data_IF_426996096317
#
_entry.id   IF_426996096317
#
_cell.length_a   1.000
_cell.length_b   1.000
_cell.length_c   1.000
_cell.angle_alpha   90.00
_cell.angle_beta   90.00
_cell.angle_gamma   90.00
#
_symmetry.space_group_name_H-M   'P 1'
#
loop_
_entity.id
_entity.type
_entity.pdbx_description
1 polymer ?
#
# COMPACT_ATOMS: atom_id res chain seq x y z
N UNK A 1 -56.56 -22.44 11.11
CA UNK A 1 -55.08 -23.01 10.68
C UNK A 1 -53.78 -21.90 11.18
N UNK A 2 -53.12 -22.40 12.25
CA UNK A 2 -52.10 -21.56 13.26
C UNK A 2 -51.06 -21.41 12.46
N UNK A 3 -50.61 -20.57 11.57
CA UNK A 3 -49.71 -19.71 10.55
C UNK A 3 -48.14 -20.14 11.60
N UNK A 4 -48.16 -20.46 12.71
CA UNK A 4 -46.99 -20.19 13.51
C UNK A 4 -46.66 -18.65 13.37
N UNK A 5 -45.33 -18.18 13.98
CA UNK A 5 -44.92 -16.59 14.13
C UNK A 5 -44.71 -16.38 13.11
N UNK A 6 -44.56 -14.83 12.62
CA UNK A 6 -43.89 -14.31 11.71
C UNK A 6 -42.57 -14.18 11.69
N UNK A 7 -41.83 -14.91 10.42
CA UNK A 7 -40.07 -14.97 10.63
C UNK A 7 -39.83 -14.15 10.00
N UNK A 8 -40.47 -13.74 8.59
CA UNK A 8 -39.88 -13.05 7.15
C UNK A 8 -40.67 -11.82 6.81
N UNK A 9 -40.55 -10.91 6.92
CA UNK A 9 -41.22 -9.98 6.20
C UNK A 9 -40.38 -9.01 4.64
N UNK A 10 -40.58 -9.77 3.46
CA UNK A 10 -39.96 -9.02 2.09
C UNK A 10 -40.80 -8.43 1.44
N UNK A 11 -40.03 -7.09 1.55
CA UNK A 11 -40.91 -6.29 0.05
C UNK A 11 -40.53 -6.56 -1.27
N UNK A 12 -41.24 -6.63 -2.33
CA UNK A 12 -41.26 -7.40 -4.04
C UNK A 12 -41.88 -5.86 -4.57
N UNK A 13 -40.95 -5.39 -5.05
CA UNK A 13 -40.71 -4.20 -6.74
C UNK A 13 -41.70 -4.92 -7.69
N UNK A 14 -43.10 -4.78 -7.72
CA UNK A 14 -43.66 -5.20 -8.99
C UNK A 14 -44.26 -4.46 -9.93
N UNK A 15 -43.83 -3.46 -9.96
CA UNK A 15 -43.67 -2.55 -10.97
C UNK A 15 -42.56 -1.13 -10.41
N UNK A 16 -41.98 -0.13 -10.90
CA UNK A 16 -41.36 1.14 -11.10
C UNK A 16 -42.18 1.74 -9.72
N UNK A 17 -43.86 1.81 -9.54
CA UNK A 17 -44.17 2.61 -9.20
C UNK A 17 -45.03 1.66 -8.02
N UNK A 18 -44.97 0.64 -7.92
CA UNK A 18 -45.69 -0.53 -7.03
C UNK A 18 -44.55 -1.59 -6.47
N UNK A 19 -45.20 -1.34 -5.01
CA UNK A 19 -44.04 -2.31 -4.43
C UNK A 19 -45.58 -3.14 -3.33
N UNK A 20 -45.22 -4.18 -3.07
CA UNK A 20 -45.95 -5.13 -2.23
C UNK A 20 -45.19 -6.03 -0.96
N UNK A 21 -45.88 -6.55 0.05
CA UNK A 21 -44.63 -7.51 1.20
C UNK A 21 -45.28 -9.10 0.86
N UNK A 22 -44.77 -9.94 1.02
CA UNK A 22 -44.77 -11.46 1.23
C UNK A 22 -44.21 -11.52 2.82
N UNK A 23 -45.55 -11.66 3.82
CA UNK A 23 -44.96 -11.94 4.77
C UNK A 23 -44.85 -13.46 5.47
N UNK A 24 -43.67 -14.17 5.73
CA UNK A 24 -43.68 -15.43 6.00
C UNK A 24 -43.67 -15.98 6.96
N UNK A 25 -44.57 -16.89 7.85
CA UNK A 25 -44.48 -17.61 8.84
C UNK A 25 -44.05 -18.79 9.08
N UNK A 26 -43.57 -19.14 10.25
CA UNK A 26 -42.84 -20.40 10.37
C UNK A 26 -43.35 -21.74 10.04
N UNK A 27 -44.51 -21.98 9.39
CA UNK A 27 -45.18 -22.76 8.99
C UNK A 27 -45.65 -22.43 7.18
N UNK A 28 -45.63 -21.75 6.69
CA UNK A 28 -45.64 -21.28 5.50
C UNK A 28 -45.15 -22.25 4.12
N UNK A 29 -45.16 -23.03 3.57
CA UNK A 29 -44.75 -23.19 2.65
C UNK A 29 -44.11 -22.22 1.22
N UNK A 30 -42.42 -21.89 1.14
CA UNK A 30 -42.24 -20.90 0.48
C UNK A 30 -42.53 -21.05 -1.56
N UNK A 31 -43.21 -22.54 -1.47
CA UNK A 31 -43.30 -22.69 -3.11
C UNK A 31 -44.90 -21.94 -3.08
N UNK A 32 -45.81 -21.97 -2.17
CA UNK A 32 -47.04 -21.84 -2.18
C UNK A 32 -47.01 -20.59 -1.92
N UNK A 33 -46.11 -19.82 -1.41
CA UNK A 33 -46.18 -18.28 -1.45
C UNK A 33 -46.10 -17.46 -2.58
N UNK A 34 -45.27 -17.94 -2.55
CA UNK A 34 -44.92 -17.60 -3.85
C UNK A 34 -45.42 -17.90 -5.55
N UNK A 35 -46.10 -19.08 -5.32
CA UNK A 35 -47.25 -19.14 -6.73
C UNK A 35 -48.69 -17.88 -5.79
N UNK A 36 -48.67 -17.78 -4.78
CA UNK A 36 -49.81 -17.21 -4.60
C UNK A 36 -49.52 -15.90 -4.52
N UNK A 37 -48.30 -15.16 -4.50
CA UNK A 37 -48.22 -13.93 -4.91
C UNK A 37 -47.96 -13.47 -6.38
N UNK A 38 -47.40 -14.75 -7.09
CA UNK A 38 -47.74 -14.69 -8.58
C UNK A 38 -48.90 -14.64 -9.12
N UNK A 39 -50.19 -15.35 -8.27
CA UNK A 39 -51.38 -15.35 -8.82
C UNK A 39 -51.98 -13.86 -8.53
N UNK A 40 -51.70 -13.61 -7.60
CA UNK A 40 -52.88 -12.51 -7.27
C UNK A 40 -51.89 -10.91 -7.66
N UNK A 41 -51.20 -10.91 -8.54
CA UNK A 41 -50.29 -9.83 -9.36
C UNK A 41 -50.63 -10.10 -10.46
N UNK A 42 -51.18 -11.19 -11.00
CA UNK A 42 -51.32 -11.74 -12.38
C UNK A 42 -49.87 -12.35 -13.12
N UNK A 43 -48.67 -12.22 -12.58
CA UNK A 43 -47.09 -12.33 -13.26
C UNK A 43 -46.73 -13.54 -13.68
N UNK A 44 -45.81 -13.55 -14.34
CA UNK A 44 -45.32 -14.86 -15.27
C UNK A 44 -44.95 -15.62 -14.28
N UNK A 45 -45.45 -16.76 -14.69
CA UNK A 45 -45.52 -18.47 -13.67
C UNK A 45 -44.56 -18.57 -13.56
N UNK A 46 -42.98 -18.36 -14.48
CA UNK A 46 -41.89 -18.74 -14.28
C UNK A 46 -40.89 -17.83 -13.23
N UNK A 47 -41.61 -16.71 -12.71
CA UNK A 47 -41.15 -16.12 -11.73
C UNK A 47 -41.27 -16.91 -10.40
N UNK A 48 -42.35 -18.01 -10.30
CA UNK A 48 -42.08 -18.68 -8.99
C UNK A 48 -41.04 -19.32 -8.52
N UNK A 49 -40.34 -20.10 -9.72
CA UNK A 49 -38.55 -20.23 -9.09
C UNK A 49 -38.22 -19.44 -8.16
N UNK A 50 -37.67 -18.23 -9.06
CA UNK A 50 -36.84 -17.07 -8.96
C UNK A 50 -37.32 -16.82 -7.28
N UNK A 51 -38.64 -16.72 -7.30
CA UNK A 51 -39.08 -15.86 -6.00
C UNK A 51 -39.03 -17.24 -4.56
N UNK A 52 -39.15 -18.45 -5.14
CA UNK A 52 -39.15 -19.36 -4.03
C UNK A 52 -37.30 -19.39 -3.65
N UNK A 53 -36.68 -19.66 -4.69
CA UNK A 53 -35.49 -19.49 -4.04
C UNK A 53 -34.77 -18.06 -3.50
N UNK A 54 -35.45 -17.15 -3.39
CA UNK A 54 -35.26 -16.07 -2.97
C UNK A 54 -35.70 -16.09 -1.55
N UNK A 55 -36.68 -16.62 -1.37
CA UNK A 55 -37.58 -17.09 0.27
C UNK A 55 -36.68 -17.91 0.88
N UNK A 56 -36.49 -18.95 0.07
CA UNK A 56 -35.61 -20.03 0.55
C UNK A 56 -34.50 -19.55 1.20
N UNK A 57 -33.14 -18.57 0.53
CA UNK A 57 -32.16 -18.27 0.73
C UNK A 57 -32.32 -17.28 1.78
N UNK A 58 -33.24 -16.46 1.91
CA UNK A 58 -33.52 -15.57 3.37
C UNK A 58 -33.61 -15.91 4.63
N UNK A 59 -34.01 -17.32 4.14
CA UNK A 59 -35.06 -18.26 5.42
C UNK A 59 -33.39 -19.15 5.76
N UNK A 60 -32.31 -19.36 4.70
CA UNK A 60 -31.24 -20.08 4.99
C UNK A 60 -30.27 -18.99 6.29
N UNK A 61 -30.26 -17.80 5.81
CA UNK A 61 -29.43 -16.85 6.50
C UNK A 61 -29.83 -16.60 7.80
N UNK A 62 -31.28 -17.04 8.41
CA UNK A 62 -31.97 -16.90 9.83
C UNK A 62 -31.63 -18.14 10.43
N UNK A 63 -31.49 -18.83 10.02
CA UNK A 63 -31.49 -20.49 10.55
C UNK A 63 -30.03 -20.63 11.20
N UNK A 64 -29.04 -19.89 11.01
CA UNK A 64 -27.33 -20.48 11.59
C UNK A 64 -27.77 -20.08 13.18
N UNK A 65 -27.55 -21.19 13.99
CA UNK A 65 -27.74 -21.63 15.26
C UNK A 65 -26.39 -20.72 16.08
N UNK A 66 -26.44 -19.59 17.00
CA UNK A 66 -25.93 -19.39 18.13
C UNK A 66 -25.92 -19.76 18.76
N UNK A 67 -24.77 -21.12 18.87
CA UNK A 67 -24.63 -21.78 19.76
C UNK A 67 -24.04 -21.74 21.48
N UNK A 68 -24.96 -21.99 22.34
CA UNK A 68 -25.05 -21.58 23.40
C UNK A 68 -24.21 -22.73 24.09
N UNK A 69 -23.47 -21.70 25.27
CA UNK A 69 -23.32 -22.01 27.00
C UNK A 69 -23.97 -20.79 28.29
N UNK A 70 -24.40 -21.11 29.41
CA UNK A 70 -25.57 -21.06 30.06
C UNK A 70 -25.77 -19.79 30.78
N UNK A 71 -27.41 -19.76 31.03
CA UNK A 71 -28.10 -19.10 31.82
C UNK A 71 -27.62 -18.54 33.37
N UNK A 72 -27.05 -16.97 33.43
CA UNK A 72 -28.11 -17.35 35.25
C UNK A 72 -29.04 -15.54 35.03
N UNK A 73 -30.33 -15.84 35.30
CA UNK A 73 -31.39 -14.74 35.42
C UNK A 73 -31.04 -13.26 35.55
N UNK A 74 -31.95 -12.57 34.34
CA UNK A 74 -33.18 -12.16 35.36
C UNK A 74 -34.16 -11.16 33.58
N UNK A 75 -35.34 -11.16 34.70
CA UNK A 75 -36.69 -10.81 34.07
C UNK A 75 -36.54 -9.52 33.25
N UNK A 76 -37.43 -9.73 32.35
CA UNK A 76 -38.47 -8.66 31.64
C UNK A 76 -37.72 -7.17 31.80
N UNK A 77 -37.43 -6.47 31.11
CA UNK A 77 -38.26 -4.97 30.63
C UNK A 77 -38.02 -4.44 28.95
N UNK A 78 -39.02 -4.68 28.36
CA UNK A 78 -39.22 -4.18 27.29
C UNK A 78 -38.18 -2.36 27.20
N UNK A 79 -37.12 -2.35 26.50
CA UNK A 79 -36.87 -1.59 25.52
C UNK A 79 -35.82 -1.56 24.01
N UNK A 80 -36.64 -1.20 23.24
CA UNK A 80 -36.54 -1.61 21.76
C UNK A 80 -34.60 -1.32 21.56
N UNK A 81 -33.64 -2.20 21.85
CA UNK A 81 -32.33 -2.38 21.46
C UNK A 81 -32.13 -2.31 20.04
N UNK A 82 -32.55 -1.25 19.44
CA UNK A 82 -31.71 -1.18 18.31
C UNK A 82 -30.29 -1.93 18.18
N UNK A 83 -30.23 -3.15 17.74
CA UNK A 83 -28.61 -3.87 18.10
C UNK A 83 -27.83 -3.05 16.84
N UNK A 84 -26.57 -2.65 17.37
CA UNK A 84 -25.83 -1.37 17.04
C UNK A 84 -25.18 -3.58 16.29
N UNK A 85 -25.38 -3.73 15.32
CA UNK A 85 -24.16 -4.47 15.26
C UNK A 85 -22.95 -3.78 15.11
N UNK A 86 -21.75 -4.07 16.08
CA UNK A 86 -20.75 -3.75 16.60
C UNK A 86 -20.00 -2.88 15.11
N UNK A 87 -19.83 -2.01 15.00
CA UNK A 87 -19.24 -1.37 13.73
C UNK A 87 -18.33 -2.07 13.18
N UNK A 88 -17.50 -3.06 14.52
CA UNK A 88 -16.43 -3.56 13.59
C UNK A 88 -16.88 -4.76 12.95
N UNK A 89 -17.65 -5.83 13.32
CA UNK A 89 -18.60 -6.90 12.53
C UNK A 89 -19.12 -5.99 10.95
N UNK A 90 -19.53 -5.21 10.66
CA UNK A 90 -20.13 -5.02 9.92
C UNK A 90 -18.92 -4.06 8.89
N UNK A 91 -17.87 -3.65 9.58
CA UNK A 91 -16.78 -3.79 8.67
C UNK A 91 -15.99 -4.49 8.10
N UNK A 92 -16.05 -5.81 8.65
CA UNK A 92 -15.42 -6.92 9.00
C UNK A 92 -15.98 -7.81 7.53
N UNK A 93 -17.69 -7.98 7.55
CA UNK A 93 -17.98 -8.40 6.30
C UNK A 93 -18.27 -7.15 4.97
N UNK A 94 -17.56 -6.08 5.49
CA UNK A 94 -17.78 -5.50 3.82
C UNK A 94 -16.58 -5.76 3.36
N UNK A 95 -15.40 -5.95 4.73
CA UNK A 95 -14.19 -6.25 4.00
C UNK A 95 -14.07 -7.35 3.28
N UNK A 96 -14.53 -8.59 3.75
CA UNK A 96 -14.84 -9.58 3.18
C UNK A 96 -15.53 -9.88 1.30
N UNK A 97 -16.61 -9.03 1.58
CA UNK A 97 -17.62 -8.60 0.23
C UNK A 97 -16.32 -8.17 -0.56
N UNK A 98 -15.44 -6.88 0.02
CA UNK A 98 -14.77 -6.25 -1.25
C UNK A 98 -13.26 -7.06 -1.44
N UNK A 99 -12.88 -8.36 -0.55
CA UNK A 99 -12.20 -9.29 -0.78
C UNK A 99 -12.68 -10.15 -2.19
N UNK A 100 -13.92 -10.52 -1.86
CA UNK A 100 -14.72 -11.36 -2.86
C UNK A 100 -14.55 -11.11 -4.36
N UNK A 101 -15.19 -9.47 -4.26
CA UNK A 101 -15.41 -8.85 -5.60
C UNK A 101 -13.74 -8.48 -6.04
N UNK A 102 -12.73 -8.55 -5.49
CA UNK A 102 -11.56 -8.37 -6.06
C UNK A 102 -10.88 -9.22 -6.40
N UNK A 103 -11.32 -10.54 -6.20
CA UNK A 103 -10.74 -11.86 -6.71
C UNK A 103 -11.62 -12.04 -7.83
N UNK A 104 -12.66 -12.13 -7.84
CA UNK A 104 -13.62 -12.13 -8.52
C UNK A 104 -13.44 -11.34 -10.39
N UNK A 105 -12.71 -9.88 -10.19
CA UNK A 105 -12.45 -9.52 -10.71
C UNK A 105 -11.26 -9.63 -11.18
N UNK A 106 -10.25 -9.80 -10.97
CA UNK A 106 -8.86 -10.69 -11.09
C UNK A 106 -9.18 -11.65 -11.41
N UNK A 107 -9.89 -12.88 -11.73
CA UNK A 107 -10.60 -13.79 -12.34
C UNK A 107 -10.99 -13.38 -14.03
N UNK A 108 -11.91 -12.84 -13.67
CA UNK A 108 -12.57 -11.75 -14.86
C UNK A 108 -11.61 -11.54 -15.32
N UNK A 109 -10.83 -10.38 -15.51
CA UNK A 109 -9.04 -9.96 -16.04
C UNK A 109 -8.86 -11.06 -16.70
N UNK A 110 -8.27 -12.39 -15.65
CA UNK A 110 -7.65 -13.48 -16.16
C UNK A 110 -8.00 -13.83 -17.47
N UNK A 111 -9.56 -14.12 -17.18
CA UNK A 111 -10.48 -15.13 -18.33
C UNK A 111 -10.32 -14.07 -19.76
N UNK A 112 -10.47 -12.51 -19.44
CA UNK A 112 -10.44 -11.43 -20.51
C UNK A 112 -9.05 -11.57 -21.31
N UNK A 113 -7.91 -11.90 -20.53
CA UNK A 113 -6.22 -11.72 -21.03
C UNK A 113 -6.41 -13.47 -21.82
N UNK A 114 -6.70 -13.89 -21.34
CA UNK A 114 -6.28 -15.34 -21.74
C UNK A 114 -7.68 -15.36 -23.32
N UNK A 115 -8.86 -14.86 -23.30
CA UNK A 115 -9.93 -14.80 -24.57
C UNK A 115 -8.79 -13.88 -25.64
N UNK A 116 -8.38 -12.72 -25.41
CA UNK A 116 -7.97 -11.91 -25.80
C UNK A 116 -6.45 -11.93 -26.88
N UNK A 117 -5.44 -13.26 -25.80
CA UNK A 117 -4.32 -14.01 -26.34
C UNK A 117 -5.18 -15.29 -27.55
N UNK A 118 -6.04 -15.84 -27.13
CA UNK A 118 -6.77 -16.71 -28.11
C UNK A 118 -7.18 -16.46 -29.45
N UNK A 119 -7.69 -14.79 -29.72
CA UNK A 119 -7.96 -14.25 -30.41
C UNK A 119 -6.66 -13.90 -31.52
N UNK A 120 -5.65 -13.24 -30.81
CA UNK A 120 -4.27 -13.11 -31.24
C UNK A 120 -3.65 -14.70 -31.82
N UNK A 121 -3.67 -15.63 -31.80
CA UNK A 121 -3.81 -16.62 -32.39
C UNK A 121 -4.29 -16.98 -33.86
N UNK A 122 -3.59 -16.88 -34.66
CA UNK A 122 -4.07 -17.11 -35.88
C UNK A 122 -3.86 -18.62 -36.25
N UNK A 123 -3.17 -19.35 -35.43
CA UNK A 123 -3.04 -20.74 -35.89
C UNK A 123 -4.10 -21.34 -35.08
N UNK A 124 -4.99 -22.01 -36.07
CA UNK A 124 -5.98 -23.05 -35.98
C UNK A 124 -5.40 -24.25 -36.29
N UNK A 125 -4.44 -25.14 -35.50
CA UNK A 125 -3.93 -26.19 -35.94
C UNK A 125 -5.58 -27.31 -36.11
N UNK A 126 -5.68 -27.77 -37.52
CA UNK A 126 -6.26 -29.24 -37.70
C UNK A 126 -6.42 -30.30 -36.87
N UNK A 127 -6.80 -30.66 -35.26
CA UNK A 127 -6.64 -31.51 -34.46
C UNK A 127 -7.36 -32.73 -35.31
N UNK A 128 -6.14 -34.25 -35.73
CA UNK A 128 -6.23 -35.14 -36.29
C UNK A 128 -7.52 -35.75 -35.46
N UNK A 129 -8.62 -36.48 -36.30
CA UNK A 129 -9.73 -37.10 -35.76
C UNK A 129 -9.63 -37.93 -34.71
N UNK A 130 -8.18 -38.83 -34.59
CA UNK A 130 -7.74 -39.49 -33.74
C UNK A 130 -7.71 -39.13 -32.50
N UNK A 131 -7.29 -37.91 -32.66
CA UNK A 131 -7.06 -37.09 -30.78
C UNK A 131 -8.27 -36.04 -30.25
N UNK A 132 -9.09 -35.79 -31.69
CA UNK A 132 -10.51 -35.57 -30.83
C UNK A 132 -11.25 -36.95 -30.04
N UNK A 133 -11.03 -37.86 -30.66
CA UNK A 133 -11.70 -39.08 -30.23
C UNK A 133 -11.50 -39.05 -28.53
N UNK A 134 -9.96 -39.41 -28.35
CA UNK A 134 -8.39 -39.02 -27.51
C UNK A 134 -9.32 -37.93 -26.60
N UNK A 135 -9.60 -36.82 -26.61
CA UNK A 135 -9.69 -35.66 -26.04
C UNK A 135 -11.66 -35.85 -25.67
N UNK A 136 -12.22 -36.48 -26.18
CA UNK A 136 -13.58 -36.87 -25.78
C UNK A 136 -13.67 -37.61 -24.72
N UNK A 137 -12.47 -38.94 -25.02
CA UNK A 137 -12.57 -40.11 -24.29
C UNK A 137 -12.21 -39.71 -22.56
N UNK A 138 -10.79 -38.24 -22.53
CA UNK A 138 -10.65 -37.42 -21.13
C UNK A 138 -12.17 -37.07 -20.74
N UNK A 139 -12.81 -36.44 -21.10
CA UNK A 139 -13.94 -35.87 -20.62
C UNK A 139 -14.71 -36.76 -19.65
N UNK A 140 -14.98 -38.10 -20.32
CA UNK A 140 -15.99 -38.95 -19.47
C UNK A 140 -14.91 -39.53 -18.52
N UNK A 141 -13.56 -39.35 -18.26
CA UNK A 141 -12.87 -40.00 -16.72
C UNK A 141 -13.29 -39.22 -15.57
N UNK A 142 -13.75 -39.76 -14.73
CA UNK A 142 -14.31 -39.57 -13.23
C UNK A 142 -13.34 -38.14 -12.69
N UNK A 143 -13.80 -37.24 -12.43
CA UNK A 143 -12.68 -36.49 -11.82
C UNK A 143 -12.17 -36.77 -10.82
N UNK A 144 -12.38 -37.43 -10.04
CA UNK A 144 -11.31 -38.37 -8.83
C UNK A 144 -10.21 -38.94 -9.26
N UNK A 145 -10.30 -39.85 -10.68
CA UNK A 145 -9.42 -40.23 -11.42
C UNK A 145 -8.16 -39.28 -12.00
N UNK A 146 -8.45 -38.15 -12.51
CA UNK A 146 -7.89 -37.53 -12.86
C UNK A 146 -6.97 -36.83 -11.65
N UNK A 147 -7.56 -36.28 -10.60
CA UNK A 147 -7.22 -35.85 -9.19
C UNK A 147 -6.22 -37.15 -8.56
N UNK A 148 -6.08 -38.48 -8.26
CA UNK A 148 -5.73 -39.19 -7.75
C UNK A 148 -4.21 -39.25 -8.92
N UNK A 149 -4.26 -39.11 -9.83
CA UNK A 149 -3.39 -39.22 -11.07
C UNK A 149 -2.25 -38.14 -11.23
N UNK A 150 -2.77 -36.80 -10.71
CA UNK A 150 -2.13 -35.58 -10.24
C UNK A 150 -1.25 -35.81 -9.05
N UNK A 151 -2.22 -35.69 -8.35
CA UNK A 151 -1.23 -36.24 -6.81
C UNK A 151 0.05 -36.85 -6.85
N UNK A 152 -0.13 -38.57 -7.65
CA UNK A 152 0.96 -39.35 -8.05
C UNK A 152 2.25 -38.69 -9.22
N UNK A 153 1.46 -38.19 -9.82
CA UNK A 153 2.62 -37.30 -10.78
C UNK A 153 3.53 -36.20 -9.59
N UNK A 154 2.77 -35.52 -8.86
CA UNK A 154 2.96 -34.65 -7.78
C UNK A 154 3.96 -34.94 -6.69
N UNK A 155 3.71 -36.47 -6.46
CA UNK A 155 4.49 -37.27 -5.51
C UNK A 155 5.72 -37.31 -6.08
N UNK A 156 6.08 -37.87 -7.74
CA UNK A 156 6.92 -38.50 -8.13
C UNK A 156 8.02 -37.95 -8.23
N UNK A 157 7.12 -36.35 -8.91
CA UNK A 157 7.91 -34.78 -8.83
C UNK A 157 8.74 -34.33 -7.50
N UNK A 158 8.17 -34.50 -6.41
CA UNK A 158 8.81 -34.36 -4.95
C UNK A 158 9.87 -35.41 -4.83
N UNK A 159 9.68 -36.26 -4.93
CA UNK A 159 11.12 -37.43 -4.76
C UNK A 159 12.13 -37.15 -5.88
N UNK A 160 11.77 -36.89 -7.09
CA UNK A 160 12.65 -36.95 -8.21
C UNK A 160 13.60 -35.43 -7.72
N UNK A 161 12.96 -34.66 -7.49
CA UNK A 161 13.60 -33.19 -6.80
C UNK A 161 14.60 -33.62 -5.38
N UNK A 162 13.93 -34.82 -4.57
CA UNK A 162 14.67 -34.49 -3.39
C UNK A 162 15.54 -35.62 -3.57
N UNK A 163 15.93 -36.83 -4.61
CA UNK A 163 16.86 -37.31 -5.03
C UNK A 163 17.94 -36.38 -6.19
N UNK A 164 17.49 -35.63 -7.04
CA UNK A 164 18.20 -34.29 -7.49
C UNK A 164 19.19 -33.52 -6.62
N UNK A 165 18.41 -33.45 -5.45
CA UNK A 165 19.40 -32.16 -4.29
C UNK A 165 19.63 -33.05 -3.13
N UNK A 166 20.18 -34.50 -3.29
CA UNK A 166 20.38 -35.51 -2.44
C UNK A 166 21.80 -35.63 -3.54
N UNK A 167 21.86 -35.71 -4.76
CA UNK A 167 23.09 -36.00 -5.75
C UNK A 167 24.06 -34.61 -5.48
N UNK A 168 23.17 -33.18 -5.24
CA UNK A 168 24.35 -32.06 -5.57
C UNK A 168 25.41 -32.09 -4.32
N UNK A 169 26.88 -32.39 -4.73
CA UNK A 169 28.26 -32.20 -4.15
C UNK A 169 28.25 -30.91 -3.32
N UNK A 170 27.64 -29.57 -3.75
CA UNK A 170 28.05 -28.64 -3.72
C UNK A 170 27.17 -28.54 -2.17
N UNK A 171 27.56 -28.27 -0.94
CA UNK A 171 27.23 -27.87 0.22
C UNK A 171 27.68 -26.64 0.46
N UNK A 172 27.04 -25.50 -0.24
CA UNK A 172 27.86 -24.23 0.44
C UNK A 172 27.64 -24.33 1.82
N UNK A 173 28.97 -23.41 2.98
CA UNK A 173 28.98 -23.17 4.28
C UNK A 173 28.31 -22.23 4.43
N UNK A 174 27.19 -22.38 4.96
CA UNK A 174 25.96 -21.34 5.49
C UNK A 174 26.70 -20.63 6.81
N UNK A 175 26.60 -19.38 6.38
CA UNK A 175 27.37 -18.69 8.05
C UNK A 175 26.71 -19.01 8.99
N UNK A 176 27.29 -19.00 10.45
CA UNK A 176 26.60 -19.18 11.69
C UNK A 176 25.51 -18.91 12.02
N UNK A 177 25.48 -17.15 11.66
CA UNK A 177 24.81 -16.56 12.05
C UNK A 177 23.12 -16.76 11.46
N UNK A 178 23.42 -17.00 9.90
CA UNK A 178 22.14 -17.32 9.34
C UNK A 178 21.67 -18.69 9.44
N UNK A 179 22.12 -19.81 10.17
CA UNK A 179 21.60 -21.02 10.61
C UNK A 179 20.81 -20.73 11.69
N UNK A 180 21.40 -19.80 13.23
CA UNK A 180 20.52 -19.63 13.53
C UNK A 180 19.58 -18.89 13.62
N UNK A 181 19.47 -17.86 12.80
CA UNK A 181 18.38 -17.21 11.90
C UNK A 181 17.48 -18.17 11.62
N UNK A 182 17.48 -19.15 10.79
CA UNK A 182 16.34 -20.23 10.48
C UNK A 182 15.86 -21.45 11.72
N UNK A 183 16.92 -21.07 12.38
CA UNK A 183 16.25 -22.42 13.63
C UNK A 183 15.50 -21.61 14.59
N UNK A 184 15.34 -20.11 14.39
CA UNK A 184 14.34 -19.48 15.19
C UNK A 184 12.97 -19.51 14.27
N UNK A 185 13.07 -19.72 12.86
CA UNK A 185 11.49 -20.02 12.12
C UNK A 185 11.23 -21.28 12.28
N UNK A 186 12.35 -22.20 13.06
CA UNK A 186 11.70 -23.26 12.77
C UNK A 186 11.63 -24.52 14.39
N UNK A 187 11.27 -23.65 15.12
CA UNK A 187 10.72 -23.89 16.58
C UNK A 187 9.54 -24.38 16.25
N UNK A 188 9.10 -25.75 16.63
CA UNK A 188 7.60 -26.38 17.17
C UNK A 188 7.15 -25.64 18.16
N UNK A 189 6.40 -24.97 18.24
CA UNK A 189 5.96 -24.63 19.49
C UNK A 189 6.47 -23.16 20.05
N UNK A 190 6.82 -22.10 19.42
CA UNK A 190 7.00 -20.82 19.60
C UNK A 190 5.78 -20.04 19.49
N UNK A 191 5.46 -19.97 20.52
CA UNK A 191 4.35 -19.10 20.84
C UNK A 191 4.72 -17.28 20.50
N UNK A 192 5.62 -17.01 19.61
CA UNK A 192 5.48 -15.55 19.03
C UNK A 192 4.65 -14.77 18.52
N UNK A 193 3.44 -15.87 17.52
CA UNK A 193 2.43 -14.83 17.03
C UNK A 193 1.27 -14.83 18.84
N UNK A 194 1.68 -15.51 19.37
CA UNK A 194 0.96 -15.01 20.73
C UNK A 194 1.43 -14.24 21.53
N UNK A 195 3.08 -13.72 21.62
CA UNK A 195 3.65 -12.59 22.64
C UNK A 195 3.24 -11.75 21.72
N UNK A 196 3.44 -11.53 20.58
CA UNK A 196 2.86 -10.30 19.58
C UNK A 196 1.71 -9.88 19.26
N UNK A 197 0.59 -10.65 19.93
CA UNK A 197 -0.84 -10.60 19.82
C UNK A 197 -0.97 -9.91 21.31
N UNK A 198 -0.58 -10.75 22.29
CA UNK A 198 -0.53 -9.74 23.73
C UNK A 198 0.09 -8.41 23.95
N UNK A 199 1.31 -8.17 23.30
CA UNK A 199 2.07 -7.27 22.90
C UNK A 199 1.20 -6.28 22.38
N UNK A 200 0.69 -6.74 21.62
CA UNK A 200 -0.33 -5.70 20.65
C UNK A 200 -1.39 -5.02 21.68
N UNK A 201 -2.23 -5.89 22.41
CA UNK A 201 -3.50 -5.29 23.26
C UNK A 201 -2.78 -4.67 24.33
N UNK A 202 -1.35 -5.10 25.21
CA UNK A 202 -1.05 -3.87 26.06
C UNK A 202 -0.19 -2.30 25.27
N UNK A 203 -0.07 -2.62 24.17
CA UNK A 203 0.23 -1.33 23.53
C UNK A 203 -1.06 -0.80 23.24
N UNK A 204 -1.84 -1.17 23.18
CA UNK A 204 -3.48 -0.69 22.41
C UNK A 204 -4.20 -0.04 24.18
N UNK A 205 -4.18 -0.87 25.02
CA UNK A 205 -4.29 -0.34 26.46
C UNK A 205 -3.45 0.81 26.65
N UNK A 206 -2.45 1.15 26.80
CA UNK A 206 -1.78 1.80 27.14
C UNK A 206 -1.98 2.66 26.14
N UNK A 207 -2.24 3.46 24.93
CA UNK A 207 -2.71 4.35 24.42
C UNK A 207 -3.83 4.86 24.59
N UNK A 208 -4.78 3.97 24.46
CA UNK A 208 -6.59 4.54 25.48
C UNK A 208 -6.26 5.12 26.71
N UNK A 209 -5.19 5.01 27.33
CA UNK A 209 -4.87 5.12 28.93
C UNK A 209 -4.42 6.72 28.63
N UNK A 210 -3.45 6.82 28.09
CA UNK A 210 -3.17 8.02 27.39
C UNK A 210 -3.94 8.95 26.65
N UNK A 211 -4.94 8.45 25.65
CA UNK A 211 -6.13 8.93 25.48
C UNK A 211 -7.01 9.46 26.10
N UNK A 212 -7.07 8.71 27.30
CA UNK A 212 -8.10 9.34 28.24
C UNK A 212 -7.44 10.29 29.07
N UNK A 213 -6.41 10.09 29.47
CA UNK A 213 -5.77 11.39 30.35
C UNK A 213 -5.68 12.23 29.74
N UNK A 214 -5.53 12.37 28.23
CA UNK A 214 -5.54 13.82 27.31
C UNK A 214 -7.00 14.36 27.59
N UNK A 215 -7.69 13.48 27.93
CA UNK A 215 -9.42 14.00 28.17
C UNK A 215 -9.47 15.08 29.28
N UNK A 216 -8.55 14.85 30.75
CA UNK A 216 -8.33 15.28 31.59
C UNK A 216 -7.91 16.36 31.26
N UNK A 217 -7.85 17.77 31.26
CA UNK A 217 -7.23 18.80 30.41
C UNK A 217 -7.28 19.61 31.95
N UNK A 218 -6.02 19.35 33.07
CA UNK A 218 -5.55 20.05 33.76
C UNK A 218 -4.68 21.51 33.01
N UNK A 219 -5.50 22.41 33.19
CA UNK A 219 -4.64 23.98 32.59
C UNK A 219 -4.58 24.66 34.13
N UNK A 220 -3.66 24.35 34.25
CA UNK A 220 -3.29 25.56 35.76
C UNK A 220 -3.44 26.60 35.11
N UNK A 221 -4.20 27.65 35.55
CA UNK A 221 -3.87 29.07 35.06
C UNK A 221 -2.57 29.67 36.11
N UNK A 222 -1.80 29.42 35.08
CA UNK A 222 -0.21 30.18 35.48
C UNK A 222 -0.56 31.62 35.36
N UNK A 223 -0.33 32.32 36.49
CA UNK A 223 -0.48 33.65 36.26
C UNK A 223 1.06 33.95 35.69
N UNK A 224 1.04 34.80 34.54
CA UNK A 224 1.88 35.41 33.69
C UNK A 224 2.84 36.22 34.88
N UNK A 225 3.93 35.92 35.52
CA UNK A 225 4.86 37.14 35.44
C UNK A 225 6.09 36.62 36.02
N UNK A 226 7.16 35.88 35.15
CA UNK A 226 8.58 36.18 35.32
C UNK A 226 9.59 34.96 34.19
N UNK A 227 10.01 36.14 33.09
CA UNK A 227 11.34 35.47 32.48
C UNK A 227 12.09 34.57 32.91
N UNK A 228 11.91 33.61 33.22
CA UNK A 228 13.06 32.37 33.52
C UNK A 228 13.38 31.22 32.47
N UNK A 229 14.15 31.54 31.68
CA UNK A 229 14.55 30.48 31.17
C UNK A 229 14.69 28.96 31.46
N UNK A 230 13.90 27.73 31.62
CA UNK A 230 13.52 26.84 31.68
C UNK A 230 14.24 25.79 30.71
N UNK A 231 15.02 25.54 30.38
CA UNK A 231 15.76 24.52 29.70
C UNK A 231 14.78 23.32 30.78
N UNK A 232 14.17 22.38 30.49
CA UNK A 232 13.73 20.85 30.88
C UNK A 232 14.47 20.20 30.92
N UNK A 233 14.14 20.42 32.81
CA UNK A 233 14.40 19.20 33.86
C UNK A 233 14.78 18.11 33.20
N UNK A 234 15.41 16.70 32.45
CA UNK A 234 15.95 15.72 32.55
C UNK A 234 16.43 15.43 33.96
N UNK A 235 16.01 14.34 35.11
CA UNK A 235 16.48 13.90 35.78
C UNK A 235 18.23 13.86 35.70
N UNK A 236 19.01 14.37 35.85
CA UNK A 236 20.09 13.87 36.17
C UNK A 236 20.23 13.77 37.60
N UNK A 237 20.54 12.49 38.53
CA UNK A 237 21.24 12.32 39.53
C UNK A 237 22.31 12.40 39.10
N UNK A 238 23.18 13.73 39.41
CA UNK A 238 24.55 13.79 39.24
C UNK A 238 24.93 13.50 40.52
N UNK A 239 25.55 12.33 40.43
CA UNK A 239 26.81 11.60 41.41
C UNK A 239 28.09 12.92 40.71
N UNK A 240 28.53 12.66 41.33
CA UNK A 240 29.86 14.52 41.00
C UNK A 240 30.89 13.08 40.19
N UNK A 241 30.89 13.46 39.07
CA UNK A 241 31.99 12.63 38.22
C UNK A 241 33.34 12.15 38.73
N UNK A 242 33.72 13.04 39.80
CA UNK A 242 34.98 12.58 39.95
C UNK A 242 35.03 10.96 41.08
N UNK A 243 33.92 10.69 41.36
CA UNK A 243 34.07 9.76 42.10
C UNK A 243 34.30 8.48 41.25
N UNK A 244 33.60 8.53 40.06
CA UNK A 244 33.23 7.25 39.04
C UNK A 244 34.55 7.23 38.67
N UNK A 245 35.28 8.27 37.40
CA UNK A 245 36.51 8.06 37.16
C UNK A 245 37.67 7.22 38.11
N UNK A 246 37.78 7.46 39.79
CA UNK A 246 38.48 6.79 40.35
C UNK A 246 38.25 5.18 40.98
N UNK A 247 36.69 4.95 40.28
CA UNK A 247 36.22 3.32 40.69
C UNK A 247 36.87 2.59 39.19
N UNK A 248 36.60 3.22 38.14
CA UNK A 248 37.36 2.41 37.13
C UNK A 248 38.67 2.39 36.72
N UNK A 249 39.44 3.13 37.43
CA UNK A 249 40.75 3.24 37.10
C UNK A 249 41.59 1.96 38.23
N UNK A 250 40.98 1.44 39.23
CA UNK A 250 41.28 0.18 40.69
C UNK A 250 40.90 -1.13 39.93
N UNK A 251 39.46 -0.93 38.83
CA UNK A 251 38.68 -2.07 38.37
C UNK A 251 40.19 -2.56 37.36
N UNK A 252 40.59 -2.10 36.72
CA UNK A 252 41.76 -2.54 35.50
C UNK A 252 43.25 -3.21 35.86
N UNK A 253 43.34 -3.43 37.00
CA UNK A 253 44.60 -3.99 37.44
C UNK A 253 44.17 -5.31 38.23
N UNK A 254 44.74 -6.40 38.04
CA UNK A 254 44.09 -7.57 38.37
C UNK A 254 44.61 -7.79 39.97
N UNK A 255 43.65 -8.08 40.83
CA UNK A 255 44.15 -7.70 42.13
C UNK A 255 44.81 -9.15 43.03
N UNK A 256 45.26 -9.77 42.02
CA UNK A 256 46.49 -10.76 43.20
C UNK A 256 47.48 -10.64 42.28
N UNK A 257 48.01 -9.98 41.06
CA UNK A 257 49.24 -9.78 40.19
C UNK A 257 49.73 -8.24 40.11
N UNK A 258 48.88 -7.36 40.50
CA UNK A 258 49.12 -5.45 40.59
C UNK A 258 49.10 -5.25 38.51
N UNK A 259 49.27 -6.60 37.79
CA UNK A 259 49.50 -6.06 36.66
C UNK A 259 48.38 -5.52 35.64
N UNK A 260 48.13 -4.61 34.72
CA UNK A 260 47.40 -4.48 34.03
C UNK A 260 46.67 -5.22 33.04
N UNK A 261 45.27 -5.32 33.33
CA UNK A 261 44.43 -6.26 31.93
C UNK A 261 45.16 -6.04 30.57
N UNK A 262 45.86 -6.93 29.57
CA UNK A 262 45.69 -6.90 28.45
C UNK A 262 45.04 -5.95 27.98
N UNK A 263 45.52 -5.16 27.00
CA UNK A 263 44.76 -4.47 26.26
C UNK A 263 45.46 -4.70 24.85
N UNK A 264 44.19 -5.28 23.82
CA UNK A 264 44.68 -5.64 22.55
C UNK A 264 45.13 -4.50 21.95
N UNK A 265 46.34 -4.54 21.23
CA UNK A 265 46.38 -3.40 20.26
C UNK A 265 45.73 -3.96 18.72
N UNK A 266 44.56 -2.61 18.61
CA UNK A 266 43.68 -2.90 17.47
C UNK A 266 44.07 -1.69 16.85
N UNK A 267 44.67 -2.22 15.51
CA UNK A 267 45.18 -0.91 14.71
C UNK A 267 43.71 -0.21 14.29
N UNK A 268 43.66 0.86 15.39
CA UNK A 268 43.02 1.88 14.86
C UNK A 268 43.68 2.87 13.77
N UNK A 269 43.12 2.56 12.80
CA UNK A 269 43.61 3.83 11.24
C UNK A 269 43.53 5.06 11.96
N UNK A 270 44.46 5.94 11.93
CA UNK A 270 44.45 7.23 12.14
C UNK A 270 43.81 8.51 11.84
N UNK A 271 42.70 7.65 12.81
CA UNK A 271 41.65 8.82 13.43
C UNK A 271 42.10 9.29 14.78
N UNK A 272 43.11 9.65 15.35
CA UNK A 272 43.20 10.32 16.26
C UNK A 272 42.32 11.61 16.54
N UNK A 273 41.18 11.08 17.26
CA UNK A 273 40.14 12.07 17.89
C UNK A 273 40.63 13.58 19.02
N UNK A 274 40.49 14.57 18.08
CA UNK A 274 40.68 15.47 19.50
C UNK A 274 39.87 15.59 20.24
N UNK A 275 39.80 15.42 21.45
CA UNK A 275 38.80 14.86 22.67
C UNK A 275 37.99 16.26 23.17
N UNK A 276 38.23 17.33 22.49
CA UNK A 276 38.15 19.02 22.71
C UNK A 276 36.62 18.74 22.35
N UNK A 277 36.17 18.34 21.42
CA UNK A 277 34.86 19.08 20.06
C UNK A 277 34.15 17.45 20.40
N UNK A 278 32.76 18.28 21.20
CA UNK A 278 31.09 16.92 20.36
C UNK A 278 31.40 16.62 19.59
N UNK A 279 31.10 15.39 19.34
CA UNK A 279 30.68 14.39 18.25
C UNK A 279 30.13 15.08 17.21
N UNK A 280 29.09 15.81 16.95
CA UNK A 280 28.19 16.62 15.66
C UNK A 280 29.43 17.37 15.32
N UNK A 281 30.22 18.79 15.98
CA UNK A 281 30.56 18.99 15.54
C UNK A 281 31.71 18.75 14.54
N UNK A 282 32.98 17.96 15.26
CA UNK A 282 33.73 16.89 14.80
C UNK A 282 33.40 16.87 13.07
N UNK A 283 32.63 15.90 13.36
CA UNK A 283 31.85 14.87 11.74
C UNK A 283 31.38 16.30 10.83
N UNK A 284 30.92 17.20 11.38
CA UNK A 284 30.54 18.53 10.32
C UNK A 284 32.06 18.85 9.53
N UNK A 285 32.84 19.24 10.85
CA UNK A 285 34.00 19.55 10.01
C UNK A 285 34.88 19.05 9.32
N UNK A 286 35.01 17.71 9.80
CA UNK A 286 35.27 16.31 8.58
C UNK A 286 34.72 16.59 6.85
N UNK A 287 33.55 17.05 7.02
CA UNK A 287 32.91 16.85 5.71
C UNK A 287 33.84 18.10 4.72
N UNK A 288 34.09 19.16 5.36
CA UNK A 288 34.61 20.06 4.45
C UNK A 288 35.76 19.81 4.34
N UNK A 289 36.71 19.68 4.91
CA UNK A 289 38.08 19.37 4.58
C UNK A 289 38.94 18.21 3.52
N UNK A 290 37.98 17.27 3.10
CA UNK A 290 38.15 16.35 1.89
C UNK A 290 37.95 16.82 0.31
N UNK A 291 38.17 18.05 0.23
CA UNK A 291 37.90 18.89 -0.96
C UNK A 291 39.32 19.69 -1.79
N UNK A 292 40.38 19.60 -0.93
CA UNK A 292 41.41 19.71 -1.07
C UNK A 292 42.94 18.83 -1.54
N UNK A 293 42.69 17.96 -0.91
CA UNK A 293 43.86 16.45 -1.82
C UNK A 293 43.10 15.38 -0.98
N UNK A 294 43.63 14.52 -2.16
CA UNK A 294 42.94 13.35 -2.54
C UNK A 294 42.71 12.61 -4.01
N UNK A 295 43.81 11.61 -4.34
CA UNK A 295 43.84 11.08 -5.97
C UNK A 295 42.22 10.29 -5.80
N UNK A 296 41.95 10.67 -7.23
CA UNK A 296 41.07 9.90 -8.00
C UNK A 296 40.48 8.71 -8.00
N UNK A 297 39.89 8.21 -6.80
CA UNK A 297 39.27 6.89 -7.05
C UNK A 297 37.73 7.04 -7.31
N UNK A 298 36.69 7.36 -8.73
CA UNK A 298 36.19 7.93 -8.84
C UNK A 298 34.52 6.83 -8.50
N UNK A 299 34.03 7.18 -7.28
CA UNK A 299 32.61 6.91 -6.68
C UNK A 299 31.86 8.20 -6.35
N UNK A 300 31.75 9.30 -7.30
CA UNK A 300 30.95 10.09 -6.83
C UNK A 300 29.51 9.65 -6.81
N UNK A 301 28.52 10.60 -5.37
CA UNK A 301 27.23 10.14 -5.68
C UNK A 301 26.32 10.45 -7.84
N UNK A 302 25.78 9.65 -7.77
CA UNK A 302 25.29 9.39 -9.33
C UNK A 302 24.56 11.08 -9.65
N UNK A 303 25.22 11.26 -10.86
CA UNK A 303 24.74 12.97 -11.49
C UNK A 303 23.62 12.52 -11.90
N UNK A 304 22.92 11.47 -11.79
CA UNK A 304 21.10 11.16 -12.39
C UNK A 304 20.25 11.84 -11.17
N UNK A 305 20.69 11.30 -9.85
CA UNK A 305 20.44 11.77 -8.50
C UNK A 305 19.84 13.68 -8.46
N UNK A 306 20.37 13.93 -9.20
CA UNK A 306 20.96 14.80 -9.27
C UNK A 306 19.89 16.04 -10.14
N UNK A 307 19.42 15.49 -11.21
CA UNK A 307 18.81 15.80 -12.63
C UNK A 307 17.66 15.38 -12.12
N UNK A 308 17.39 14.26 -11.29
CA UNK A 308 15.77 13.84 -11.33
C UNK A 308 15.35 15.09 -9.88
N UNK A 309 16.12 15.71 -8.79
CA UNK A 309 15.91 16.53 -7.95
C UNK A 309 15.78 17.90 -8.81
N UNK A 310 16.30 18.04 -9.92
CA UNK A 310 16.38 19.49 -10.32
C UNK A 310 15.48 19.63 -11.34
N UNK A 311 14.96 18.61 -12.18
CA UNK A 311 13.79 18.26 -12.98
C UNK A 311 12.18 18.46 -11.71
N UNK A 312 12.14 17.50 -10.97
CA UNK A 312 11.15 18.47 -9.77
C UNK A 312 11.12 19.64 -9.15
N UNK A 313 12.30 20.07 -9.14
CA UNK A 313 11.93 21.69 -8.69
C UNK A 313 11.82 22.30 -9.87
N UNK A 314 11.99 22.06 -10.78
CA UNK A 314 11.30 23.25 -12.20
C UNK A 314 9.92 22.90 -12.35
N UNK A 315 9.42 21.68 -12.42
CA UNK A 315 8.19 21.22 -12.40
C UNK A 315 7.79 21.72 -11.01
N UNK A 316 7.80 22.02 -9.97
CA UNK A 316 7.39 22.62 -8.87
C UNK A 316 7.08 23.97 -9.32
N UNK A 317 8.54 24.84 -9.66
CA UNK A 317 8.54 26.00 -9.54
C UNK A 317 7.25 26.66 -10.92
N UNK A 318 7.33 25.67 -12.34
CA UNK A 318 6.52 26.25 -13.19
C UNK A 318 5.06 25.55 -12.86
N UNK A 319 4.59 24.83 -12.04
CA UNK A 319 3.27 24.88 -11.56
C UNK A 319 2.66 26.40 -10.80
N UNK A 320 3.70 26.31 -9.42
CA UNK A 320 3.47 27.87 -8.60
C UNK A 320 3.28 28.92 -9.70
N UNK A 321 4.34 29.02 -10.76
CA UNK A 321 3.86 30.55 -11.44
C UNK A 321 2.85 30.23 -12.40
N UNK A 322 2.66 29.20 -12.79
CA UNK A 322 1.21 28.91 -13.34
C UNK A 322 -0.27 29.73 -12.31
N UNK A 323 -0.29 28.97 -11.22
CA UNK A 323 -0.81 29.39 -9.85
C UNK A 323 -1.07 31.06 -10.06
N UNK A 324 -0.14 31.61 -9.72
CA UNK A 324 0.18 33.13 -9.28
C UNK A 324 -0.18 33.58 -10.71
N UNK A 325 0.25 33.22 -12.02
CA UNK A 325 -0.41 33.46 -13.61
C UNK A 325 -1.93 33.38 -13.27
N UNK A 326 -2.83 32.32 -12.53
CA UNK A 326 -4.15 32.21 -12.99
C UNK A 326 -4.90 33.25 -11.52
N UNK A 327 -4.20 33.36 -10.96
CA UNK A 327 -4.60 34.95 -9.79
C UNK A 327 -4.50 35.63 -10.27
N UNK A 328 -3.98 36.08 -11.38
CA UNK A 328 -4.04 37.32 -12.41
C UNK A 328 -4.52 37.35 -13.24
N UNK A 329 -5.89 36.08 -13.03
CA UNK A 329 -6.80 36.23 -14.44
C UNK A 329 -6.48 36.46 -15.38
N UNK A 330 -5.71 36.15 -16.53
CA UNK A 330 -5.18 35.77 -17.63
C UNK A 330 -7.09 35.96 -18.88
N UNK A 331 -6.89 36.55 -19.47
CA UNK A 331 -7.87 36.78 -20.58
C UNK A 331 -8.11 34.86 -21.34
N UNK A 332 -9.05 34.91 -22.26
CA UNK A 332 -9.43 34.41 -22.42
C UNK A 332 -8.41 33.66 -23.53
N UNK A 333 -7.22 34.05 -24.34
CA UNK A 333 -6.23 34.54 -25.15
C UNK A 333 -4.89 33.81 -24.10
N UNK A 334 -4.88 33.67 -23.00
CA UNK A 334 -4.08 33.47 -22.05
C UNK A 334 -2.97 34.51 -21.78
N UNK A 335 -3.48 35.49 -22.26
CA UNK A 335 -2.39 37.29 -21.52
C UNK A 335 -2.85 37.95 -20.57
N UNK A 336 -2.41 37.97 -19.88
CA UNK A 336 -2.31 38.95 -18.72
C UNK A 336 -2.32 40.81 -19.20
N UNK A 337 -2.65 41.64 -18.82
CA UNK A 337 -2.88 42.96 -18.93
C UNK A 337 -2.82 43.45 -17.80
N UNK A 338 -1.77 44.23 -17.36
CA UNK A 338 -1.38 45.22 -16.08
C UNK A 338 -2.82 46.12 -15.57
N UNK A 339 -3.68 45.96 -15.95
CA UNK A 339 -5.11 46.68 -15.71
C UNK A 339 -6.11 45.76 -15.42
N UNK A 340 -5.93 44.62 -15.98
CA UNK A 340 -6.77 43.41 -15.47
C UNK A 340 -6.46 42.88 -14.21
N UNK A 341 -5.04 42.79 -13.25
CA UNK A 341 -4.60 42.35 -12.59
C UNK A 341 -5.01 43.12 -11.13
N UNK A 342 -5.99 41.96 -10.36
CA UNK A 342 -6.88 42.46 -9.01
C UNK A 342 -5.76 41.81 -8.05
N UNK A 343 -5.28 42.79 -7.28
CA UNK A 343 -4.08 42.75 -5.88
C UNK A 343 -5.02 41.78 -4.93
N UNK A 344 -6.49 41.86 -5.09
CA UNK A 344 -7.12 41.27 -4.02
C UNK A 344 -6.96 39.69 -4.14
N UNK A 345 -6.72 38.65 -5.29
CA UNK A 345 -6.53 37.30 -5.39
C UNK A 345 -5.43 36.89 -5.28
N UNK A 346 -4.20 37.68 -5.15
CA UNK A 346 -3.25 37.50 -5.06
C UNK A 346 -2.83 37.19 -3.85
N UNK A 347 -1.63 36.77 -3.24
CA UNK A 347 -1.73 36.84 -1.96
C UNK A 347 -0.32 37.41 -1.10
N UNK A 348 -0.53 38.93 -0.82
CA UNK A 348 -0.60 39.28 -0.10
C UNK A 348 1.06 40.12 -0.17
N UNK A 349 1.72 38.75 0.55
CA UNK A 349 3.08 38.55 0.47
C UNK A 349 3.70 38.09 -0.84
N UNK A 350 3.46 37.43 -1.89
CA UNK A 350 3.61 37.16 -3.05
C UNK A 350 3.38 38.51 -3.94
N UNK A 351 2.49 38.97 -3.94
CA UNK A 351 2.28 40.56 -4.53
C UNK A 351 3.28 41.61 -3.99
N UNK A 352 3.76 41.63 -2.82
CA UNK A 352 4.82 42.55 -2.42
C UNK A 352 5.79 41.99 -3.01
N UNK A 353 6.63 40.57 -3.22
CA UNK A 353 7.39 40.28 -3.56
C UNK A 353 7.84 40.07 -5.13
N UNK A 354 6.63 40.23 -5.86
CA UNK A 354 6.29 40.80 -7.21
C UNK A 354 6.59 41.86 -7.78
N UNK A 355 6.81 43.61 -6.65
CA UNK A 355 6.31 44.67 -6.73
C UNK A 355 7.54 45.14 -7.82
N UNK A 356 8.53 44.23 -7.75
CA UNK A 356 9.86 45.02 -8.81
C UNK A 356 9.51 44.63 -10.02
N UNK A 357 9.29 43.60 -10.17
CA UNK A 357 8.81 42.90 -11.60
C UNK A 357 7.24 43.64 -12.31
N UNK A 358 6.32 44.19 -11.11
CA UNK A 358 5.17 44.65 -11.65
C UNK A 358 5.56 46.03 -11.65
N UNK A 359 6.34 46.99 -11.21
CA UNK A 359 6.89 48.24 -11.80
C UNK A 359 7.20 48.25 -12.67
N UNK A 360 8.11 47.50 -13.28
CA UNK A 360 8.55 47.56 -15.30
C UNK A 360 7.70 47.28 -15.86
N UNK A 361 6.79 45.86 -15.78
CA UNK A 361 5.93 45.30 -16.40
C UNK A 361 4.92 47.16 -16.74
N UNK A 362 4.36 47.83 -15.59
CA UNK A 362 3.77 48.62 -15.57
C UNK A 362 3.96 49.86 -16.59
N UNK A 363 5.55 49.93 -16.58
CA UNK A 363 6.17 50.75 -17.47
C UNK A 363 5.81 50.81 -18.99
N UNK A 364 5.98 49.57 -19.23
CA UNK A 364 5.90 48.57 -20.83
C UNK A 364 4.34 48.37 -21.34
N UNK A 365 3.69 48.51 -20.44
CA UNK A 365 2.10 48.23 -20.72
C UNK A 365 2.03 47.47 -21.54
N UNK A 366 2.80 46.38 -22.18
CA UNK A 366 2.38 45.40 -22.91
C UNK A 366 1.65 43.73 -22.45
N UNK A 367 0.88 43.22 -23.02
CA UNK A 367 0.40 41.74 -22.27
C UNK A 367 1.32 41.15 -22.63
N UNK A 368 1.54 40.35 -21.17
CA UNK A 368 2.33 39.22 -21.12
C UNK A 368 1.46 37.70 -21.08
N UNK A 369 2.33 37.05 -21.66
CA UNK A 369 1.80 35.22 -21.81
C UNK A 369 2.36 34.94 -21.12
N UNK A 370 1.91 33.58 -20.90
CA UNK A 370 2.81 32.58 -19.37
C UNK A 370 4.22 32.66 -19.39
N UNK A 371 4.97 31.97 -20.64
CA UNK A 371 6.34 32.09 -20.96
C UNK A 371 6.75 33.43 -20.76
N UNK A 372 6.78 34.32 -21.12
CA UNK A 372 7.63 35.93 -20.28
C UNK A 372 7.37 36.27 -19.26
N UNK A 373 5.96 35.57 -18.36
CA UNK A 373 5.62 35.47 -16.78
C UNK A 373 6.81 34.87 -16.59
N UNK A 374 6.79 33.84 -16.92
CA UNK A 374 7.64 32.85 -16.57
C UNK A 374 9.09 33.39 -15.98
N UNK A 375 9.55 34.06 -17.35
CA UNK A 375 10.91 33.94 -17.42
C UNK A 375 11.21 35.20 -16.19
N UNK A 376 10.30 35.96 -16.43
CA UNK A 376 10.80 37.41 -15.58
C UNK A 376 10.18 36.91 -13.81
N UNK A 377 9.66 36.19 -13.46
CA UNK A 377 9.86 35.46 -12.51
C UNK A 377 10.88 34.76 -11.92
N UNK A 378 11.77 33.65 -13.05
CA UNK A 378 12.89 33.38 -12.52
C UNK A 378 13.99 34.43 -12.31
N UNK A 379 13.94 35.55 -12.92
CA UNK A 379 14.75 36.77 -13.17
C UNK A 379 14.73 37.20 -11.54
N UNK A 380 13.33 37.25 -10.92
CA UNK A 380 13.15 38.02 -9.92
C UNK A 380 13.66 37.10 -8.60
N UNK A 381 13.58 35.70 -8.38
CA UNK A 381 13.76 34.92 -7.84
C UNK A 381 15.15 34.63 -7.55
N UNK A 382 15.92 35.15 -8.88
CA UNK A 382 17.65 35.35 -8.85
C UNK A 382 18.08 36.48 -7.67
N UNK A 383 16.98 37.88 -7.57
CA UNK A 383 17.44 38.76 -6.56
C UNK A 383 17.04 38.73 -5.34
N UNK A 384 15.82 37.84 -5.44
CA UNK A 384 15.45 37.45 -3.69
C UNK A 384 16.08 37.00 -2.83
N UNK A 385 16.04 36.90 -1.87
CA UNK A 385 16.86 36.11 -1.00
C UNK A 385 16.63 34.75 -0.72
N UNK A 386 16.81 33.84 0.36
CA UNK A 386 17.09 32.25 0.38
C UNK A 386 15.29 31.84 0.59
N UNK A 387 15.31 32.74 1.85
CA UNK A 387 13.71 33.10 2.65
C UNK A 387 12.54 33.13 2.04
N UNK A 388 13.05 34.23 1.22
CA UNK A 388 11.70 35.05 0.08
C UNK A 388 11.44 34.10 -0.88
N UNK A 389 12.28 33.39 -1.56
CA UNK A 389 12.21 32.25 -2.73
C UNK A 389 11.91 31.46 -1.79
N UNK A 390 11.74 30.96 -0.67
CA UNK A 390 11.05 29.65 0.19
C UNK A 390 9.25 30.09 0.48
N UNK A 391 9.40 31.14 0.83
CA UNK A 391 7.84 31.79 0.95
C UNK A 391 7.39 31.90 -0.33
N UNK A 392 7.95 32.28 -1.29
CA UNK A 392 7.00 32.57 -2.62
C UNK A 392 6.78 31.23 -3.43
N UNK A 393 7.52 30.15 -3.32
CA UNK A 393 7.37 29.08 -3.49
C UNK A 393 6.79 27.64 -2.89
N UNK A 394 6.50 28.25 -1.22
CA UNK A 394 6.01 27.26 -0.64
C UNK A 394 4.57 27.73 -0.73
N UNK A 395 3.31 26.74 -1.16
CA UNK A 395 2.24 26.74 -1.24
C UNK A 395 1.40 26.93 0.03
N UNK A 396 0.68 27.73 0.51
CA UNK A 396 -0.05 27.66 1.45
C UNK A 396 -1.86 27.77 0.83
N UNK A 397 -2.39 26.07 0.97
CA UNK A 397 -3.54 26.28 0.66
C UNK A 397 -4.71 27.15 1.65
N UNK A 398 -4.80 27.83 1.31
CA UNK A 398 -6.22 29.07 1.74
C UNK A 398 -7.29 27.84 1.94
N UNK A 399 -7.29 27.44 3.41
CA UNK A 399 -8.73 26.96 3.89
C UNK A 399 -10.19 27.38 3.99
N UNK A 400 -10.20 28.91 3.21
CA UNK A 400 -10.90 29.25 3.52
C UNK A 400 -12.50 29.66 2.21
N UNK A 401 -12.18 28.66 0.73
CA UNK A 401 -12.61 28.44 -0.65
C UNK A 401 -13.52 26.94 0.19
N UNK A 402 -13.15 26.33 1.00
CA UNK A 402 -14.24 25.35 1.40
C UNK A 402 -15.77 25.57 1.90
N UNK A 403 -16.64 26.55 2.10
CA UNK A 403 -17.52 27.21 2.55
C UNK A 403 -18.51 27.08 1.19
N UNK A 404 -18.64 27.48 -0.22
CA UNK A 404 -19.46 27.01 -1.08
C UNK A 404 -19.40 25.99 -2.70
N UNK A 405 -18.30 24.90 -2.22
CA UNK A 405 -18.19 23.88 -2.84
C UNK A 405 -18.27 23.22 -1.67
N UNK A 406 -19.28 22.30 -0.86
CA UNK A 406 -19.57 21.96 0.45
C UNK A 406 -19.65 20.21 -0.47
N UNK A 407 -19.16 19.69 -1.91
CA UNK A 407 -18.71 18.20 -2.05
C UNK A 407 -17.67 18.17 -0.98
N UNK A 408 -17.67 17.85 0.49
CA UNK A 408 -16.67 17.10 1.95
C UNK A 408 -15.48 16.57 0.92
N UNK A 409 -15.02 17.14 0.62
CA UNK A 409 -13.57 16.42 0.47
C UNK A 409 -12.67 16.35 2.14
N UNK A 410 -13.64 16.27 3.04
CA UNK A 410 -12.56 15.39 4.09
C UNK A 410 -11.72 14.26 4.27
N UNK A 411 -10.70 14.36 3.79
CA UNK A 411 -9.38 13.04 4.14
C UNK A 411 -10.53 11.82 4.84
N UNK A 412 -11.73 11.55 4.44
CA UNK A 412 -11.87 10.13 4.88
C UNK A 412 -10.57 9.07 5.03
N UNK A 413 -10.46 8.33 5.91
CA UNK A 413 -9.48 7.20 5.59
C UNK A 413 -9.87 6.31 4.68
N UNK A 414 -10.53 6.26 3.39
CA UNK A 414 -10.91 5.77 2.13
C UNK A 414 -9.83 5.52 0.86
N UNK A 415 -9.12 6.69 1.01
CA UNK A 415 -8.33 6.93 -0.15
C UNK A 415 -6.74 6.62 -0.14
N UNK A 416 -6.61 5.24 1.14
CA UNK A 416 -5.71 4.28 0.80
C UNK A 416 -5.58 3.26 -0.07
N UNK A 417 -6.63 3.41 -0.76
CA UNK A 417 -6.62 2.78 -1.79
C UNK A 417 -6.18 3.07 -2.89
N UNK A 418 -5.79 4.42 -3.26
CA UNK A 418 -4.67 4.86 -3.90
C UNK A 418 -3.62 4.54 -4.38
N UNK A 419 -2.90 4.63 -2.90
CA UNK A 419 -1.70 4.46 -2.42
C UNK A 419 -0.98 2.96 -3.24
N UNK A 420 -1.68 1.69 -2.82
CA UNK A 420 -1.80 0.53 -2.75
C UNK A 420 -1.46 0.06 -4.75
N UNK A 421 -2.69 0.34 -4.77
CA UNK A 421 -3.18 0.51 -6.34
C UNK A 421 -1.57 1.02 -6.86
N UNK A 422 -1.45 2.01 -6.82
CA UNK A 422 -0.31 3.11 -7.58
C UNK A 422 0.82 2.33 -7.53
N UNK A 423 1.10 1.48 -6.07
CA UNK A 423 2.45 0.50 -5.90
C UNK A 423 2.42 -0.58 -6.79
N UNK A 424 1.58 -1.31 -7.25
CA UNK A 424 0.93 -2.57 -7.71
C UNK A 424 0.84 -2.19 -8.90
N UNK A 425 0.70 -0.77 -9.66
CA UNK A 425 0.94 -0.74 -11.25
C UNK A 425 2.00 -0.45 -11.04
N UNK A 426 2.82 0.66 -10.45
CA UNK A 426 4.48 0.21 -10.30
C UNK A 426 5.04 -0.81 -10.45
N UNK A 427 4.81 -1.79 -9.31
CA UNK A 427 5.49 -2.99 -9.76
C UNK A 427 5.24 -4.04 -10.88
N UNK A 428 3.86 -3.48 -11.28
CA UNK A 428 3.65 -4.62 -12.88
C UNK A 428 4.26 -4.10 -14.10
N UNK A 429 4.45 -2.46 -13.86
CA UNK A 429 5.23 -1.76 -15.37
C UNK A 429 6.81 -2.36 -14.85
N UNK A 430 7.49 -2.50 -13.91
CA UNK A 430 8.64 -2.32 -13.71
C UNK A 430 8.52 -4.35 -13.92
N UNK A 431 7.71 -5.27 -13.99
CA UNK A 431 8.25 -6.44 -14.02
C UNK A 431 7.94 -6.50 -15.72
N UNK A 432 6.91 -5.63 -16.04
CA UNK A 432 6.76 -6.15 -17.46
C UNK A 432 8.16 -4.84 -18.40
N UNK A 433 8.68 -4.73 -17.83
CA UNK A 433 9.73 -3.78 -18.65
C UNK A 433 11.18 -4.81 -18.23
N UNK A 434 11.07 -5.79 -17.56
CA UNK A 434 12.01 -6.60 -16.67
C UNK A 434 11.83 -7.70 -18.07
N UNK A 435 10.61 -8.23 -18.37
CA UNK A 435 10.36 -9.06 -19.02
C UNK A 435 10.75 -8.80 -20.64
N UNK A 436 10.39 -7.72 -21.02
CA UNK A 436 10.50 -6.96 -22.40
C UNK A 436 12.29 -6.96 -22.50
N UNK A 437 13.02 -6.82 -21.66
CA UNK A 437 14.18 -6.33 -21.46
C UNK A 437 15.22 -7.96 -21.68
N UNK A 438 14.27 -8.78 -20.93
CA UNK A 438 14.79 -10.99 -20.93
C UNK A 438 14.07 -10.64 -22.52
N UNK A 439 12.84 -10.85 -23.34
CA UNK A 439 12.57 -11.02 -25.03
C UNK A 439 13.49 -10.64 -25.07
N UNK A 440 14.04 -9.21 -25.38
CA UNK A 440 15.12 -8.66 -26.21
C UNK A 440 16.46 -9.39 -25.79
N UNK A 441 16.70 -9.74 -24.93
CA UNK A 441 17.97 -10.41 -24.86
C UNK A 441 17.83 -12.14 -25.20
N UNK A 442 16.70 -12.50 -25.05
CA UNK A 442 16.48 -13.80 -25.54
C UNK A 442 16.54 -13.60 -27.16
N UNK A 443 15.97 -12.72 -27.82
CA UNK A 443 15.79 -12.77 -28.95
C UNK A 443 17.55 -12.49 -29.33
N UNK A 444 18.33 -11.58 -28.99
CA UNK A 444 19.49 -11.20 -29.43
C UNK A 444 20.88 -12.35 -29.32
N UNK A 445 20.26 -13.14 -28.30
CA UNK A 445 21.04 -14.47 -27.51
C UNK A 445 20.86 -15.98 -29.48
N UNK A 446 19.56 -15.68 -29.63
CA UNK A 446 19.18 -16.68 -30.56
C UNK A 446 19.22 -16.12 -32.15
N UNK A 447 19.68 -14.96 -32.56
CA UNK A 447 19.87 -14.49 -33.79
C UNK A 447 21.50 -14.48 -33.93
N UNK A 448 22.43 -14.87 -32.43
CA UNK A 448 23.72 -15.16 -32.45
C UNK A 448 24.15 -16.35 -32.06
N UNK A 449 22.72 -17.57 -32.07
CA UNK A 449 22.82 -18.80 -31.99
C UNK A 449 23.37 -19.58 -33.36
N UNK A 450 24.42 -19.64 -33.44
CA UNK A 450 25.53 -20.42 -34.28
C UNK A 450 24.91 -22.01 -34.14
N UNK A 451 24.42 -22.36 -33.45
CA UNK A 451 24.27 -23.91 -32.97
C UNK A 451 22.76 -24.17 -34.04
N UNK A 452 23.20 -25.17 -35.07
CA UNK A 452 21.94 -25.23 -36.14
C UNK A 452 21.95 -26.93 -36.14
N UNK A 453 21.70 -27.82 -35.34
CA UNK A 453 21.38 -28.94 -34.94
C UNK A 453 21.46 -29.58 -36.48
N UNK A 454 22.25 -30.64 -36.75
CA UNK A 454 21.92 -31.38 -38.00
C UNK A 454 21.31 -32.75 -37.13
N UNK A 455 19.98 -32.77 -37.68
CA UNK A 455 19.15 -33.93 -37.63
C UNK A 455 19.53 -34.28 -38.82
N UNK A 456 19.46 -35.95 -38.19
CA UNK A 456 19.30 -36.93 -39.28
C UNK A 456 17.75 -37.72 -39.59
N UNK A 457 17.77 -37.48 -40.58
CA UNK A 457 16.75 -38.03 -41.07
C UNK A 457 16.15 -39.56 -40.25
N UNK A 458 15.20 -39.74 -39.45
CA UNK A 458 14.44 -40.84 -38.74
C UNK A 458 13.89 -41.40 -40.12
N UNK A 459 14.65 -42.60 -40.33
CA UNK A 459 14.16 -43.77 -40.93
C UNK A 459 13.24 -44.61 -40.88
N UNK A 460 12.08 -44.24 -41.44
CA UNK A 460 10.86 -44.91 -41.66
C UNK A 460 11.03 -46.49 -41.90
N UNK A 461 11.17 -46.93 -41.11
CA UNK A 461 10.60 -48.48 -40.89
C UNK A 461 9.45 -49.16 -41.72
N UNK A 462 9.79 -48.99 -42.94
CA UNK A 462 8.61 -49.70 -44.44
C UNK A 462 6.81 -50.56 -43.37
N UNK A 463 6.54 -49.70 -43.60
CA UNK A 463 4.99 -51.16 -43.24
C UNK A 463 5.57 -51.98 -44.21
N UNK A 464 5.61 -53.17 -43.30
CA UNK A 464 5.18 -54.61 -43.77
C UNK A 464 4.25 -54.59 -44.71
N UNK A 465 3.76 -54.74 -45.63
CA UNK A 465 2.65 -54.94 -46.37
C UNK A 465 2.47 -56.86 -45.86
N UNK A 466 1.39 -56.94 -45.30
CA UNK A 466 0.58 -58.53 -45.85
C UNK A 466 -0.35 -58.04 -45.91
#
# INVERSE_FOLDING_TARGET
MNRGQEILVMTVNITENRKDQIIVHEYDDPEELAKNFIMSYNLNPKLVTLLTDEIINNLSDLATPSTSLPQEYHQSDSYDYFSKKNYGQKLYEKGLRKLEQNENQKQALKIRIEQEKDKELTFQPKINPVSNMLAQRMGNRSTDSIRKKESAIARVHVDRKAEELSACTFAPKINPNSAKMLEYKQRPGSKRFQDLYEDSIIRKQKQEFLQKQAEFSFKPEILSNHNVSSNGERLYSKKPLDELENSFDSELKDPNTGQELFVPKINKGKYSRTRELPIGEHLYSQRRDGTENGEVLNAGPSLEAKKRSEELLKRSKRNRYYEIFQQMNPDDQGLIHYETVDSRYIEPLVYKLMGQMLDVWSEEMEPLDFETFSESLDNLLKILSPDERNAFLIYKRNKEDSQQSSIKKSCSITDMDGVYSRQIEKKLSNQARLELEREKKQRSELDGCTFHPQTTPYRTFGRRQN
#
